data_IF_096248229499
#
_entry.id   IF_096248229499
#
_cell.length_a   1.000
_cell.length_b   1.000
_cell.length_c   1.000
_cell.angle_alpha   90.00
_cell.angle_beta   90.00
_cell.angle_gamma   90.00
#
_symmetry.space_group_name_H-M   'P 1'
#
loop_
_entity.id
_entity.type
_entity.pdbx_description
1 polymer ?
#
# COMPACT_ATOMS: atom_id res chain seq x y z
N UNK A 1 -0.53 20.07 -13.97
CA UNK A 1 -0.76 19.09 -12.62
C UNK A 1 0.52 18.73 -12.17
N UNK A 2 0.88 19.34 -11.20
CA UNK A 2 2.42 18.83 -10.65
C UNK A 2 2.44 17.89 -9.86
N UNK A 3 4.15 17.16 -9.30
CA UNK A 3 4.17 16.02 -9.14
C UNK A 3 3.48 15.56 -7.57
N UNK A 4 3.57 17.01 -6.59
CA UNK A 4 2.81 16.84 -5.56
C UNK A 4 1.48 15.55 -5.76
N UNK A 5 0.25 16.11 -7.15
CA UNK A 5 -0.63 15.47 -7.13
C UNK A 5 -0.60 13.97 -7.61
N UNK A 6 0.45 13.06 -8.36
CA UNK A 6 0.57 12.29 -8.32
C UNK A 6 1.10 11.39 -7.14
N UNK A 7 1.96 12.42 -6.31
CA UNK A 7 2.34 11.46 -4.99
C UNK A 7 1.14 10.97 -4.11
N UNK A 8 0.07 12.03 -4.13
CA UNK A 8 -1.27 12.39 -3.24
C UNK A 8 -1.97 11.35 -4.12
N UNK A 9 -2.50 11.75 -4.95
CA UNK A 9 -3.00 10.29 -6.28
C UNK A 9 -2.60 9.03 -5.64
N UNK A 10 -1.40 8.55 -5.47
CA UNK A 10 -0.56 7.49 -5.46
C UNK A 10 -1.00 6.58 -3.86
N UNK A 11 -0.53 7.59 -2.87
CA UNK A 11 -1.18 7.45 -1.76
C UNK A 11 -2.63 6.99 -1.13
N UNK A 12 -3.32 7.80 -2.07
CA UNK A 12 -5.08 7.48 -1.80
C UNK A 12 -5.05 6.02 -2.16
N UNK A 13 -4.85 5.65 -3.25
CA UNK A 13 -4.69 4.90 -4.08
C UNK A 13 -4.35 3.04 -3.29
N UNK A 14 -2.93 3.56 -3.10
CA UNK A 14 -2.38 2.56 -2.25
C UNK A 14 -3.25 2.29 -0.58
N UNK A 15 -3.53 3.37 -0.21
CA UNK A 15 -4.43 3.38 1.13
C UNK A 15 -5.72 2.99 0.93
N UNK A 16 -6.29 3.06 0.04
CA UNK A 16 -7.44 2.18 -0.42
C UNK A 16 -7.48 0.81 -0.70
N UNK A 17 -6.41 0.25 -1.35
CA UNK A 17 -5.90 -1.32 -1.50
C UNK A 17 -5.70 -1.99 -0.34
N UNK A 18 -4.71 -1.02 0.34
CA UNK A 18 -4.03 -1.83 1.95
C UNK A 18 -5.79 -1.75 2.73
N UNK A 19 -6.46 -1.00 2.71
CA UNK A 19 -7.78 -1.27 3.64
C UNK A 19 -8.80 -2.69 2.76
N UNK A 20 -8.49 -2.09 1.41
CA UNK A 20 -9.55 -3.68 0.98
C UNK A 20 -8.97 -4.84 1.44
N UNK A 21 -7.36 -5.03 1.58
CA UNK A 21 -6.94 -6.46 2.12
C UNK A 21 -7.09 -6.94 3.56
N UNK A 22 -7.37 -5.53 4.09
CA UNK A 22 -6.87 -5.67 5.32
C UNK A 22 -8.69 -6.47 6.13
N UNK A 23 -10.00 -5.69 5.23
CA UNK A 23 -11.00 -6.07 5.23
C UNK A 23 -10.89 -7.22 5.35
N UNK A 24 -10.39 -8.45 3.67
CA UNK A 24 -10.69 -9.58 3.90
C UNK A 24 -9.84 -10.31 4.61
N UNK A 25 -9.07 -9.66 5.27
CA UNK A 25 -8.17 -10.76 6.36
C UNK A 25 -8.67 -10.77 7.78
N UNK A 26 -9.43 -9.34 7.80
CA UNK A 26 -10.10 -9.42 9.75
C UNK A 26 -11.40 -10.32 9.41
N UNK A 27 -12.39 -10.51 8.15
CA UNK A 27 -13.33 -11.38 8.02
C UNK A 27 -13.59 -12.44 8.62
N UNK A 28 -12.06 -13.04 8.51
CA UNK A 28 -12.22 -14.21 9.28
C UNK A 28 -12.34 -15.24 8.46
N UNK A 29 -12.70 -15.90 7.42
CA UNK A 29 -13.08 -16.61 6.32
C UNK A 29 -11.79 -17.35 5.91
N UNK A 30 -11.05 -16.68 6.28
CA UNK A 30 -9.48 -17.30 5.68
C UNK A 30 -8.84 -18.50 6.00
N UNK A 31 -9.61 -19.37 5.80
CA UNK A 31 -9.33 -21.04 5.79
C UNK A 31 -8.28 -21.60 5.30
N UNK A 32 -7.67 -20.34 4.48
CA UNK A 32 -6.15 -20.93 3.52
C UNK A 32 -5.26 -20.17 4.11
N UNK A 33 -4.09 -20.22 4.33
CA UNK A 33 -2.85 -19.99 4.74
C UNK A 33 -2.01 -19.19 3.65
N UNK A 34 -1.68 -20.10 2.48
CA UNK A 34 -1.26 -19.84 1.80
C UNK A 34 -2.38 -18.31 1.45
N UNK A 35 -3.95 -18.37 1.44
CA UNK A 35 -4.39 -17.14 1.18
C UNK A 35 -4.14 -15.67 1.85
N UNK A 36 -3.55 -16.20 2.97
CA UNK A 36 -3.05 -15.08 4.11
C UNK A 36 -1.98 -14.62 3.69
N UNK A 37 -0.82 -15.59 3.67
CA UNK A 37 0.70 -15.37 2.96
C UNK A 37 0.54 -14.42 1.94
N UNK A 38 -0.14 -14.69 0.66
CA UNK A 38 -0.50 -13.97 -0.49
C UNK A 38 -0.99 -12.16 -0.20
N UNK A 39 -2.10 -12.16 0.44
CA UNK A 39 -2.94 -10.77 0.93
C UNK A 39 -1.51 -10.21 1.67
N UNK A 40 -0.84 -10.65 3.19
CA UNK A 40 0.39 -10.13 3.68
C UNK A 40 1.44 -9.85 2.69
N UNK A 41 2.00 -10.67 1.61
CA UNK A 41 2.92 -9.70 0.70
C UNK A 41 2.19 -8.42 0.26
N UNK A 42 1.35 -8.55 -0.03
CA UNK A 42 0.89 -7.23 -1.02
C UNK A 42 1.09 -6.21 0.16
N UNK A 43 0.35 -6.10 1.33
CA UNK A 43 0.43 -4.99 2.16
C UNK A 43 1.90 -4.92 2.53
N UNK A 44 2.83 -5.44 2.54
CA UNK A 44 4.34 -5.76 2.79
C UNK A 44 4.99 -4.70 1.61
N UNK A 45 4.75 -4.87 -0.08
CA UNK A 45 4.81 -4.57 -1.04
C UNK A 45 4.16 -3.21 -0.99
N UNK A 46 3.20 -2.65 -0.80
CA UNK A 46 2.07 -1.40 -0.59
C UNK A 46 3.49 -0.39 0.50
N UNK A 47 3.33 -1.01 1.06
CA UNK A 47 4.04 -0.39 2.36
C UNK A 47 5.67 0.18 2.09
N UNK A 48 6.84 -0.91 1.31
CA UNK A 48 7.86 -0.66 0.37
C UNK A 48 7.80 0.43 -0.89
N UNK A 49 6.44 0.58 -1.03
CA UNK A 49 6.52 1.35 -2.31
C UNK A 49 6.49 2.61 -1.77
N UNK A 50 5.56 3.00 -1.03
CA UNK A 50 4.93 4.02 0.45
C UNK A 50 6.12 4.90 0.90
N UNK A 51 7.00 4.02 1.09
CA UNK A 51 8.46 4.52 1.84
C UNK A 51 9.42 5.03 0.19
N UNK A 52 9.60 4.04 -0.22
CA UNK A 52 10.56 4.60 -1.60
C UNK A 52 9.98 6.16 -2.03
N UNK A 53 8.35 6.23 -2.52
CA UNK A 53 8.15 7.42 -2.40
C UNK A 53 8.47 8.93 -1.52
N UNK A 54 8.11 8.09 -0.30
CA UNK A 54 8.73 9.22 0.74
C UNK A 54 9.76 9.55 0.63
N UNK A 55 10.89 8.20 0.18
CA UNK A 55 12.35 8.71 0.36
C UNK A 55 12.85 9.38 -0.67
N UNK A 56 12.18 9.32 -1.52
CA UNK A 56 12.60 10.10 -3.34
C UNK A 56 12.48 11.67 -3.33
N UNK A 57 11.16 11.68 -2.68
CA UNK A 57 10.68 13.41 -2.40
C UNK A 57 11.39 13.56 -1.12
N UNK A 58 11.97 13.02 -0.14
CA UNK A 58 12.88 13.66 0.92
C UNK A 58 13.88 13.75 0.17
N UNK A 59 14.90 13.21 -0.55
CA UNK A 59 16.06 13.07 -0.78
C UNK A 59 16.38 14.01 -2.33
N UNK A 60 14.79 14.38 -2.80
CA UNK A 60 14.46 15.60 -3.69
C UNK A 60 14.55 17.00 -3.64
N UNK A 61 14.07 17.11 -2.26
CA UNK A 61 14.05 18.17 -2.10
C UNK A 61 13.04 19.37 -3.32
N UNK A 62 12.27 19.03 -3.52
CA UNK A 62 11.35 19.71 -4.00
C UNK A 62 10.93 21.09 -3.06
#
# INVERSE_FOLDING_TARGET
>A
MSDINLVDYLKKEMSAKRNSISSVLNDGLLKDMEHYKHLQGQIEMLNFVELSIQEYYKENKF
#
